data_IF_251533867274
#
_entry.id   IF_251533867274
#
_cell.length_a   1.000
_cell.length_b   1.000
_cell.length_c   1.000
_cell.angle_alpha   90.00
_cell.angle_beta   90.00
_cell.angle_gamma   90.00
#
_symmetry.space_group_name_H-M   'P 1'
#
loop_
_entity.id
_entity.type
_entity.pdbx_description
1 polymer ?
#
# COMPACT_ATOMS: atom_id res chain seq x y z
N UNK A 1 7.63 4.93 -4.47
CA UNK A 1 7.47 4.42 -2.76
C UNK A 1 9.16 3.82 -2.67
N UNK A 2 9.52 3.40 -3.68
CA UNK A 2 10.80 2.74 -3.79
C UNK A 2 11.08 1.25 -3.11
N UNK A 3 9.57 0.37 -2.51
CA UNK A 3 9.72 -0.67 -2.02
C UNK A 3 9.63 -1.81 -2.64
N UNK A 4 10.43 -2.62 -2.27
CA UNK A 4 10.69 -3.82 -2.55
C UNK A 4 10.34 -5.09 -2.00
N UNK A 5 9.44 -6.00 -2.23
CA UNK A 5 8.92 -7.73 -1.84
C UNK A 5 9.63 -8.21 -1.86
N UNK A 6 9.99 -8.88 -0.39
CA UNK A 6 10.75 -10.03 -0.19
C UNK A 6 10.36 -11.05 -1.08
N UNK A 7 11.34 -11.80 -1.38
CA UNK A 7 11.98 -12.44 -2.60
C UNK A 7 10.70 -14.24 -1.98
N UNK A 8 9.81 -14.79 -3.04
CA UNK A 8 9.62 -15.90 -2.61
C UNK A 8 8.03 -15.94 -2.03
N UNK A 9 7.68 -16.91 -1.06
CA UNK A 9 6.81 -16.83 -0.60
C UNK A 9 7.13 -15.92 0.88
N UNK A 10 7.65 -15.31 1.35
CA UNK A 10 7.63 -14.72 3.19
C UNK A 10 7.76 -12.85 2.13
N UNK A 11 7.27 -12.76 0.96
CA UNK A 11 7.11 -11.53 0.40
C UNK A 11 5.61 -11.32 0.56
N UNK A 12 4.45 -12.10 0.57
CA UNK A 12 3.26 -12.61 0.19
C UNK A 12 2.79 -12.66 1.32
N UNK A 13 1.05 -12.45 1.75
CA UNK A 13 0.54 -12.35 2.91
C UNK A 13 -0.92 -12.19 2.54
N UNK A 14 -1.87 -12.59 3.22
CA UNK A 14 -3.09 -12.82 2.73
C UNK A 14 -3.90 -13.54 1.78
N UNK A 15 -5.73 -13.49 2.22
CA UNK A 15 -5.94 -14.59 0.99
C UNK A 15 -5.68 -14.05 -0.40
N UNK A 16 -4.89 -15.39 -1.23
CA UNK A 16 -4.69 -15.31 -2.48
C UNK A 16 -3.59 -14.99 -2.76
N UNK A 17 -2.81 -15.02 -1.65
CA UNK A 17 -1.34 -13.92 -1.63
C UNK A 17 -1.27 -12.37 -2.32
N UNK A 18 -2.59 -12.12 -2.45
CA UNK A 18 -2.80 -10.85 -2.97
C UNK A 18 -2.00 -9.61 -2.16
N UNK A 19 -1.49 -9.76 -0.89
CA UNK A 19 -0.84 -8.66 0.13
C UNK A 19 0.49 -9.25 -0.46
N UNK A 20 1.60 -7.74 -0.12
CA UNK A 20 2.60 -8.04 -0.24
C UNK A 20 3.29 -6.91 1.06
N UNK A 21 4.31 -8.13 0.69
CA UNK A 21 5.36 -7.23 2.05
C UNK A 21 6.83 -7.49 1.98
N UNK A 22 8.03 -6.34 2.27
CA UNK A 22 8.90 -6.14 2.38
C UNK A 22 9.36 -4.74 2.82
N UNK A 23 10.67 -4.45 1.80
CA UNK A 23 11.48 -3.06 2.45
C UNK A 23 11.69 -1.90 1.44
N UNK A 24 12.31 -0.90 2.12
CA UNK A 24 12.52 0.33 0.98
C UNK A 24 14.11 0.13 0.19
N UNK A 25 13.96 -0.22 -0.88
CA UNK A 25 15.18 -1.12 -1.21
C UNK A 25 15.93 0.11 -1.21
N UNK A 26 16.63 1.33 -0.98
CA UNK A 26 17.21 2.28 -0.79
C UNK A 26 17.61 2.68 0.46
N UNK A 27 17.54 2.07 1.59
CA UNK A 27 17.70 2.34 3.20
C UNK A 27 16.39 2.24 3.40
N UNK A 28 16.29 3.53 4.56
CA UNK A 28 15.23 3.32 5.92
C UNK A 28 14.37 4.31 4.84
N UNK A 29 12.70 4.54 5.41
CA UNK A 29 11.67 5.22 5.71
C UNK A 29 11.80 5.97 6.83
N UNK A 30 12.22 5.25 7.91
CA UNK A 30 12.37 6.39 8.99
C UNK A 30 11.83 5.93 10.14
N UNK A 31 10.17 6.81 9.86
CA UNK A 31 9.04 6.69 10.72
C UNK A 31 7.72 6.66 9.79
N UNK A 32 6.78 5.80 10.53
CA UNK A 32 5.70 5.78 10.19
C UNK A 32 4.87 7.00 9.87
N UNK A 33 5.04 8.48 10.00
CA UNK A 33 4.57 9.54 9.27
C UNK A 33 5.39 9.94 8.21
N UNK A 34 7.23 9.39 8.00
CA UNK A 34 7.88 9.70 6.31
C UNK A 34 6.78 8.71 5.74
N UNK A 35 6.41 7.81 5.91
CA UNK A 35 5.88 6.59 5.58
C UNK A 35 4.27 7.00 4.45
N UNK A 36 3.68 7.69 5.60
CA UNK A 36 2.36 8.44 5.25
C UNK A 36 2.73 9.49 3.85
N UNK A 37 3.29 10.36 4.90
CA UNK A 37 3.86 11.59 3.56
C UNK A 37 4.44 11.33 2.51
N UNK A 38 5.51 10.54 2.02
CA UNK A 38 5.69 9.94 1.18
C UNK A 38 4.26 9.03 0.38
N UNK A 39 3.61 8.29 0.53
CA UNK A 39 2.47 7.85 0.40
C UNK A 39 2.24 8.67 -0.65
N UNK A 40 1.34 10.11 0.44
CA UNK A 40 0.04 11.02 -0.08
C UNK A 40 1.29 11.69 -1.00
N UNK A 41 2.37 12.18 -0.91
CA UNK A 41 2.89 12.98 -2.13
C UNK A 41 3.11 11.58 -3.73
N UNK A 42 3.14 10.43 -3.30
CA UNK A 42 2.94 9.57 -4.71
C UNK A 42 1.95 9.31 -5.37
N UNK A 43 0.66 10.06 -4.63
CA UNK A 43 -0.46 9.72 -4.80
C UNK A 43 -1.51 10.57 -5.21
N UNK A 44 -0.50 12.22 -4.94
CA UNK A 44 -1.16 13.48 -4.95
C UNK A 44 -2.06 13.74 -4.16
N UNK A 45 -3.10 12.89 -2.48
CA UNK A 45 -3.66 13.40 -1.97
C UNK A 45 -2.85 12.91 -0.29
N UNK A 46 -3.51 13.46 0.71
CA UNK A 46 -3.53 12.87 1.66
C UNK A 46 -3.25 11.59 2.21
N UNK A 47 -2.59 11.11 2.98
CA UNK A 47 -2.91 9.15 3.22
C UNK A 47 -3.22 9.84 5.22
N UNK A 48 -4.38 8.47 5.70
CA UNK A 48 -4.64 8.83 6.41
C UNK A 48 -3.73 7.45 7.51
N UNK A 49 -3.19 8.21 8.30
CA UNK A 49 -2.18 7.41 9.26
C UNK A 49 -2.98 7.34 10.49
N UNK A 50 -2.78 5.89 10.82
CA UNK A 50 -3.36 5.51 12.53
C UNK A 50 -2.20 4.86 13.40
N UNK A 51 -1.86 4.62 14.67
CA UNK A 51 -0.83 4.52 15.32
C UNK A 51 -0.08 5.43 15.56
N UNK A 52 1.73 4.85 16.15
CA UNK A 52 2.26 5.85 16.31
C UNK A 52 3.58 6.42 15.24
N UNK A 53 3.09 7.83 15.04
CA UNK A 53 3.60 8.08 13.72
C UNK A 53 4.89 8.83 14.19
N UNK A 54 5.55 8.56 15.17
CA UNK A 54 6.91 8.19 15.40
C UNK A 54 7.70 6.97 15.50
N UNK A 55 7.10 6.02 15.47
CA UNK A 55 7.35 4.70 15.27
C UNK A 55 8.19 4.04 14.33
N UNK A 56 9.42 3.50 14.37
CA UNK A 56 10.17 3.15 13.17
C UNK A 56 9.93 2.35 12.48
N UNK A 57 9.90 2.21 10.84
CA UNK A 57 9.09 1.46 10.19
C UNK A 57 10.12 0.79 9.08
N UNK A 58 10.20 -0.78 8.85
CA UNK A 58 11.12 -1.25 8.15
C UNK A 58 10.54 -2.40 7.33
N UNK A 59 9.87 -3.03 7.89
CA UNK A 59 8.92 -3.73 7.65
C UNK A 59 7.42 -3.31 6.82
N UNK A 60 7.47 -3.46 5.50
CA UNK A 60 6.21 -2.22 5.12
C UNK A 60 5.34 -3.69 4.31
N UNK A 61 4.17 -3.65 4.54
CA UNK A 61 3.31 -4.50 4.15
C UNK A 61 2.13 -3.79 3.16
N UNK A 62 1.72 -3.90 2.05
CA UNK A 62 0.72 -3.12 1.26
C UNK A 62 -0.04 -3.97 0.22
N UNK A 63 -0.92 -3.48 0.14
CA UNK A 63 -1.92 -4.06 -0.75
C UNK A 63 -3.39 -2.78 -1.07
N UNK A 64 -3.24 -2.74 -2.22
CA UNK A 64 -4.11 -1.44 -3.23
C UNK A 64 -5.63 -2.13 -2.38
N UNK A 65 -6.54 -1.09 -2.99
CA UNK A 65 -7.85 -0.79 -2.81
C UNK A 65 -8.28 -1.23 -1.34
N UNK A 66 -9.52 -1.84 -1.13
CA UNK A 66 -10.49 -1.75 0.22
C UNK A 66 -9.31 -2.97 0.67
N UNK A 67 -8.55 -3.40 1.29
CA UNK A 67 -7.56 -4.41 1.57
C UNK A 67 -7.48 -4.18 3.14
N UNK A 68 -8.26 -3.49 3.84
CA UNK A 68 -8.29 -3.20 5.10
C UNK A 68 -8.43 -4.70 6.18
N UNK A 69 -8.91 -5.45 5.16
CA UNK A 69 -9.49 -6.71 5.78
C UNK A 69 -8.12 -7.37 6.15
N UNK A 70 -6.95 -6.96 4.90
CA UNK A 70 -5.78 -7.97 5.56
C UNK A 70 -4.95 -8.10 6.41
N UNK A 71 -5.39 -6.36 7.60
CA UNK A 71 -4.38 -5.80 8.07
C UNK A 71 -3.96 -6.81 9.56
N UNK A 72 -5.15 -7.62 9.74
CA UNK A 72 -4.58 -8.72 10.98
C UNK A 72 -3.46 -9.66 10.19
N UNK A 73 -3.50 -10.31 8.79
CA UNK A 73 -2.02 -10.96 8.29
C UNK A 73 -1.39 -10.35 7.86
N UNK A 74 -1.29 -8.76 7.90
CA UNK A 74 -0.30 -8.29 7.43
C UNK A 74 0.65 -8.17 9.08
N UNK A 75 0.16 -7.87 10.33
CA UNK A 75 0.65 -7.71 11.25
C UNK A 75 0.85 -8.78 11.44
N UNK A 76 0.39 -10.00 11.55
CA UNK A 76 1.41 -12.15 11.61
C UNK A 76 2.20 -11.78 10.92
N UNK A 77 2.05 -11.45 9.12
CA UNK A 77 3.48 -10.99 8.58
C UNK A 77 4.50 -10.33 9.51
N UNK A 78 4.50 -9.56 10.43
CA UNK A 78 5.45 -8.95 10.62
C UNK A 78 5.82 -7.74 10.72
N UNK A 79 4.89 -6.95 9.80
CA UNK A 79 4.67 -5.60 9.42
C UNK A 79 5.13 -4.46 10.37
N UNK A 80 5.83 -3.89 10.26
CA UNK A 80 5.92 -1.93 11.40
C UNK A 80 4.98 -1.20 10.66
N UNK A 81 4.26 -1.44 9.39
CA UNK A 81 2.98 -0.65 8.96
C UNK A 81 2.81 -1.40 7.30
N UNK A 82 1.60 -1.15 7.54
CA UNK A 82 0.33 -1.66 6.77
C UNK A 82 -0.06 -0.26 5.32
N UNK A 83 -0.11 -0.31 4.25
CA UNK A 83 -0.73 0.64 3.03
C UNK A 83 -1.93 -0.41 2.26
N UNK A 84 -3.01 0.17 2.70
CA UNK A 84 -3.91 0.38 1.85
C UNK A 84 -4.54 1.56 1.12
N UNK A 85 -6.12 1.21 0.07
CA UNK A 85 -6.84 2.24 -0.10
C UNK A 85 -7.54 2.67 0.96
N UNK A 86 -8.41 2.08 1.82
CA UNK A 86 -10.03 1.97 2.45
C UNK A 86 -9.34 1.69 4.08
N UNK A 87 -10.06 2.59 4.93
CA UNK A 87 -10.21 1.91 6.54
C UNK A 87 -10.97 1.45 6.90
N UNK A 88 -11.63 0.99 7.47
CA UNK A 88 -12.92 0.62 8.50
C UNK A 88 -12.56 0.86 10.35
N UNK A 89 -13.18 1.01 11.19
CA UNK A 89 -13.50 1.28 12.35
C UNK A 89 -12.22 -0.05 12.91
N UNK A 90 -12.30 -1.22 12.96
CA UNK A 90 -11.55 -2.14 13.43
C UNK A 90 -9.90 -1.49 13.18
N UNK A 91 -9.47 -1.64 12.16
CA UNK A 91 -8.25 -1.01 11.87
C UNK A 91 -7.74 0.03 12.84
N UNK A 92 -8.62 0.80 13.22
CA UNK A 92 -7.82 2.12 14.49
C UNK A 92 -7.40 1.43 15.79
N UNK A 93 -8.34 0.58 15.96
CA UNK A 93 -7.78 -0.46 17.19
C UNK A 93 -6.87 -1.48 17.06
N UNK A 94 -7.07 -2.20 15.84
CA UNK A 94 -5.46 -3.29 15.65
C UNK A 94 -4.38 -2.06 15.64
N UNK A 95 -4.12 -1.07 15.00
CA UNK A 95 -2.62 -0.04 14.75
C UNK A 95 -2.43 0.03 16.22
N UNK A 96 -3.52 0.72 17.27
CA UNK A 96 -3.12 0.87 18.44
C UNK A 96 -2.75 -0.14 19.20
N UNK A 97 -3.65 -0.85 19.37
CA UNK A 97 -3.21 -2.33 20.02
C UNK A 97 -1.71 -3.21 19.80
N UNK A 98 -1.83 -3.04 18.71
CA UNK A 98 -0.70 -3.78 17.94
C UNK A 98 0.27 -3.23 17.73
N UNK A 99 0.74 -1.86 18.04
CA UNK A 99 1.63 -1.14 17.50
C UNK A 99 2.02 -0.85 15.76
N UNK A 100 1.58 -1.48 15.12
CA UNK A 100 1.54 -1.59 13.32
C UNK A 100 0.88 -0.12 12.88
N UNK A 101 1.42 0.58 12.43
CA UNK A 101 1.15 1.78 11.64
C UNK A 101 -0.06 1.09 10.78
N UNK A 102 -0.96 2.28 10.52
CA UNK A 102 -1.90 1.98 9.00
C UNK A 102 -2.23 2.91 8.39
N UNK A 103 -2.01 2.90 7.50
CA UNK A 103 -2.00 3.98 6.22
C UNK A 103 -3.09 3.96 5.11
N UNK A 104 -3.57 4.72 5.21
CA UNK A 104 -5.34 4.38 3.71
C UNK A 104 -4.81 6.02 3.07
N UNK A 105 -4.89 5.69 1.88
CA UNK A 105 -4.37 6.64 0.79
C UNK A 105 -5.99 6.73 -0.87
N UNK A 106 -6.82 6.05 -0.12
CA UNK A 106 -7.68 6.08 -1.23
C UNK A 106 -7.73 4.89 -2.09
N UNK A 107 -9.13 4.62 -2.21
CA UNK A 107 -9.34 3.19 -3.34
C UNK A 107 -8.73 3.59 -4.85
N UNK A 108 -9.41 4.54 -4.96
CA UNK A 108 -9.22 5.00 -6.31
C UNK A 108 -7.55 5.39 -6.56
N UNK A 109 -7.08 5.56 -6.02
CA UNK A 109 -5.74 6.66 -5.96
C UNK A 109 -5.19 5.41 -5.92
N UNK A 110 -4.59 4.43 -5.20
CA UNK A 110 -4.28 3.00 -5.37
C UNK A 110 -4.13 2.29 -6.26
N UNK A 111 -5.46 2.25 -6.64
CA UNK A 111 -5.33 1.90 -7.69
C UNK A 111 -5.35 1.91 -9.29
N UNK A 112 -5.17 3.57 -9.98
CA UNK A 112 -5.32 3.86 -11.29
C UNK A 112 -4.32 3.81 -11.92
N UNK A 113 -2.79 3.04 -11.57
CA UNK A 113 -1.65 2.45 -12.13
C UNK A 113 -1.90 1.20 -12.60
N UNK A 114 -2.93 0.25 -12.37
CA UNK A 114 -2.71 -1.09 -12.54
C UNK A 114 -3.34 -1.55 -14.43
N UNK A 115 -4.27 -0.81 -14.31
CA UNK A 115 -4.55 -0.71 -15.79
C UNK A 115 -4.07 -0.06 -17.23
N UNK A 116 -3.50 1.16 -17.08
CA UNK A 116 -2.50 1.68 -18.04
C UNK A 116 -1.40 1.13 -18.09
N UNK A 117 -0.72 0.29 -17.01
CA UNK A 117 0.26 -0.56 -17.23
C UNK A 117 -0.05 -1.70 -18.39
N UNK A 118 -0.93 -2.18 -17.51
CA UNK A 118 -1.47 -3.64 -18.48
C UNK A 118 -1.56 -2.68 -19.80
N UNK A 119 -2.72 -1.92 -20.40
CA UNK A 119 -2.55 -1.43 -21.40
C UNK A 119 -1.38 -0.98 -22.25
N UNK A 120 -0.73 -0.06 -21.88
CA UNK A 120 0.60 0.00 -22.30
C UNK A 120 1.48 -1.00 -22.40
N UNK A 121 1.07 -2.47 -21.95
CA UNK A 121 2.82 -3.48 -22.47
C UNK A 121 1.27 -4.08 -23.57
N UNK A 122 0.37 -4.42 -23.69
CA UNK A 122 -0.45 -4.83 -24.84
C UNK A 122 -0.18 -4.42 -26.26
N UNK A 123 -0.53 -2.91 -26.07
CA UNK A 123 -0.53 -1.98 -26.86
C UNK A 123 1.30 -2.09 -27.63
N UNK A 124 2.21 -2.16 -26.80
CA UNK A 124 3.67 -2.53 -26.95
C UNK A 124 3.81 -3.64 -27.60
N UNK A 125 3.19 -4.56 -27.19
CA UNK A 125 2.99 -6.00 -28.12
C UNK A 125 2.38 -5.93 -29.23
N UNK A 126 1.44 -5.49 -29.39
CA UNK A 126 0.26 -5.50 -30.33
C UNK A 126 0.05 -4.46 -31.34
N UNK A 127 0.84 -3.42 -31.24
CA UNK A 127 0.76 -2.42 -32.16
C UNK A 127 -0.66 -1.62 -32.34
N UNK A 128 -0.87 -1.94 -30.86
CA UNK A 128 -2.55 -0.72 -30.54
C UNK A 128 -2.19 0.76 -29.80
N UNK A 129 -3.10 1.67 -30.33
CA UNK A 129 -3.37 2.58 -29.90
C UNK A 129 -4.39 2.81 -28.18
N UNK A 130 -3.72 3.34 -28.00
CA UNK A 130 -4.92 3.17 -26.16
C UNK A 130 -4.91 4.29 -25.81
N UNK A 131 -5.71 5.09 -24.68
CA UNK A 131 -6.04 6.17 -23.87
C UNK A 131 -6.47 5.77 -22.73
N UNK A 132 -5.66 5.82 -21.42
CA UNK A 132 -6.35 5.40 -20.32
C UNK A 132 -7.09 7.21 -20.18
N UNK A 133 -8.18 6.56 -19.77
CA UNK A 133 -9.21 7.86 -18.92
C UNK A 133 -9.42 7.39 -17.49
N UNK A 134 -8.28 8.51 -16.95
CA UNK A 134 -8.63 8.81 -15.36
C UNK A 134 -9.62 9.42 -14.88
N UNK A 135 -10.83 8.97 -14.15
CA UNK A 135 -11.67 10.10 -13.48
C UNK A 135 -12.16 9.74 -12.23
N UNK A 136 -12.34 10.50 -11.67
CA UNK A 136 -12.02 11.10 -10.34
C UNK A 136 -13.09 10.55 -9.39
N UNK A 137 -12.71 9.48 -8.16
CA UNK A 137 -13.60 9.05 -7.70
C UNK A 137 -12.85 9.42 -5.76
N UNK A 138 -13.94 9.93 -5.44
CA UNK A 138 -12.77 10.22 -3.99
C UNK A 138 -12.95 9.45 -2.52
N UNK A 139 -13.31 7.98 -3.06
CA UNK A 139 -12.91 6.97 -2.26
C UNK A 139 -11.46 6.51 -2.00
#
# INVERSE_FOLDING_TARGET
LGLRAFEGEDGRFGDNRLGFIGEKADGDVGSARALADAVGQALDRPATLVGDAGAPVRRIAWCTGGAQGYFEDAIAAGADAFITGEISEPQAHYAREMGVAFIACGHHASERYGAPAVAAHVAAQFGLSHTFIDIDNPA
#
